data_IF_570225300379
#
_entry.id   IF_570225300379
#
_cell.length_a   1.000
_cell.length_b   1.000
_cell.length_c   1.000
_cell.angle_alpha   90.00
_cell.angle_beta   90.00
_cell.angle_gamma   90.00
#
_symmetry.space_group_name_H-M   'P 1'
#
loop_
_entity.id
_entity.type
_entity.pdbx_description
1 polymer ?
#
# COMPACT_ATOMS: atom_id res chain seq x y z
N UNK A 1 20.37 1.15 10.88
CA UNK A 1 19.35 0.39 11.58
C UNK A 1 18.03 1.27 10.11
N UNK A 2 17.50 0.15 10.05
CA UNK A 2 16.11 -0.18 9.06
C UNK A 2 14.82 0.12 9.84
N UNK A 3 14.07 0.50 8.83
CA UNK A 3 12.56 1.18 9.63
C UNK A 3 11.95 0.22 8.75
N UNK A 4 10.66 -0.56 8.74
CA UNK A 4 9.76 -1.36 8.03
C UNK A 4 8.18 -0.50 8.60
N UNK A 5 7.86 0.00 7.38
CA UNK A 5 5.70 0.45 7.71
C UNK A 5 5.27 -1.13 7.65
N UNK A 6 4.45 -1.19 8.53
CA UNK A 6 3.58 -2.60 8.67
C UNK A 6 2.17 -1.92 9.37
N UNK A 7 1.38 -2.53 9.16
CA UNK A 7 -0.10 -3.15 9.62
C UNK A 7 -0.41 -3.89 9.86
N UNK A 8 -1.70 -4.48 11.29
CA UNK A 8 -1.76 -5.25 11.78
C UNK A 8 -3.06 -5.84 11.54
N UNK A 9 -2.77 -6.89 10.47
CA UNK A 9 -4.43 -7.13 10.12
C UNK A 9 -4.15 -8.65 9.35
N UNK A 10 -5.67 -9.42 10.05
CA UNK A 10 -5.78 -11.13 9.79
C UNK A 10 -5.54 -10.98 8.13
N UNK A 11 -5.24 -12.21 7.62
CA UNK A 11 -4.91 -12.94 6.36
C UNK A 11 -6.72 -12.66 5.52
N UNK A 12 -7.39 -12.99 6.54
CA UNK A 12 -9.03 -13.44 5.95
C UNK A 12 -9.50 -11.68 5.51
N UNK A 13 -9.31 -10.70 6.65
CA UNK A 13 -9.40 -9.62 6.23
C UNK A 13 -8.63 -8.65 4.91
N UNK A 14 -7.74 -8.83 4.51
CA UNK A 14 -6.98 -8.76 3.40
C UNK A 14 -7.03 -9.06 1.82
N UNK A 15 -8.25 -10.01 2.26
CA UNK A 15 -9.31 -10.76 1.20
C UNK A 15 -8.09 -12.04 1.14
N UNK A 16 -7.12 -11.37 0.12
CA UNK A 16 -6.45 -12.56 -0.81
C UNK A 16 -4.60 -12.63 -0.45
N UNK A 17 -4.25 -13.61 -0.49
CA UNK A 17 -2.62 -13.27 -0.32
C UNK A 17 -2.37 -13.24 -1.74
N UNK A 18 -1.37 -11.88 -2.49
CA UNK A 18 -0.97 -11.59 -3.70
C UNK A 18 -0.38 -13.35 -4.01
N UNK A 19 -1.30 -13.61 -4.99
CA UNK A 19 -0.82 -15.29 -5.96
C UNK A 19 0.18 -14.55 -7.19
N UNK A 20 0.37 -13.77 -7.22
CA UNK A 20 1.14 -13.19 -8.57
C UNK A 20 2.58 -12.72 -8.49
N UNK A 21 3.05 -13.52 -7.61
CA UNK A 21 5.21 -13.20 -7.48
C UNK A 21 4.87 -12.62 -6.81
N UNK A 22 4.41 -11.65 -6.07
CA UNK A 22 4.79 -10.57 -5.07
C UNK A 22 4.65 -10.97 -4.05
N UNK A 23 5.90 -11.96 -2.97
CA UNK A 23 5.70 -12.13 -1.82
C UNK A 23 5.52 -11.53 -0.44
N UNK A 24 4.66 -11.73 0.28
CA UNK A 24 4.08 -11.09 1.33
C UNK A 24 4.72 -11.42 2.13
N UNK A 25 5.22 -10.09 3.07
CA UNK A 25 6.15 -10.08 3.99
C UNK A 25 5.57 -10.11 5.60
N UNK A 26 5.59 -10.86 6.43
CA UNK A 26 5.29 -10.31 7.84
C UNK A 26 6.37 -10.10 8.79
N UNK A 27 5.88 -9.43 9.75
CA UNK A 27 6.55 -9.04 10.80
C UNK A 27 6.12 -9.40 12.01
N UNK A 28 7.58 -10.16 12.80
CA UNK A 28 7.81 -10.44 14.06
C UNK A 28 8.00 -9.21 15.34
N UNK A 29 7.66 -8.93 15.89
CA UNK A 29 8.08 -8.04 16.57
C UNK A 29 8.19 -7.51 17.96
N UNK A 30 9.33 -7.79 18.66
CA UNK A 30 9.57 -7.18 20.30
C UNK A 30 8.91 -6.28 20.63
N UNK A 31 8.75 -6.03 22.15
CA UNK A 31 7.70 -5.13 22.89
C UNK A 31 8.26 -3.55 22.43
N UNK A 32 9.45 -3.73 22.02
CA UNK A 32 10.27 -2.06 21.78
C UNK A 32 10.48 -2.28 20.10
N UNK A 33 9.36 -2.47 19.65
CA UNK A 33 9.53 -2.41 18.14
C UNK A 33 10.41 -3.04 16.93
N UNK A 34 11.40 -3.96 17.95
CA UNK A 34 12.56 -5.02 17.28
C UNK A 34 11.28 -5.87 16.28
N UNK A 35 12.22 -5.68 14.96
CA UNK A 35 11.90 -7.22 14.13
C UNK A 35 12.90 -8.36 14.97
N UNK A 36 12.34 -9.48 15.52
CA UNK A 36 12.89 -10.22 15.81
C UNK A 36 12.77 -11.70 14.70
N UNK A 37 11.61 -11.22 13.72
CA UNK A 37 11.85 -12.60 12.67
C UNK A 37 10.95 -11.61 11.57
N UNK A 38 11.04 -12.24 10.38
CA UNK A 38 10.38 -11.42 8.96
C UNK A 38 10.21 -13.10 8.29
N UNK A 39 9.02 -13.63 7.87
CA UNK A 39 8.56 -14.42 7.68
C UNK A 39 7.88 -14.36 6.09
N UNK A 40 8.51 -14.55 5.14
CA UNK A 40 8.04 -14.45 3.47
C UNK A 40 6.63 -15.64 3.42
N UNK A 41 5.39 -15.47 2.94
CA UNK A 41 4.73 -16.28 2.23
C UNK A 41 3.95 -17.03 3.58
N UNK A 42 3.76 -16.33 4.87
CA UNK A 42 2.78 -17.22 6.01
C UNK A 42 1.89 -17.85 5.30
N UNK A 43 2.05 -19.18 6.21
CA UNK A 43 0.36 -20.31 5.80
C UNK A 43 -0.03 -20.29 7.45
N UNK A 44 -1.61 -19.88 6.78
CA UNK A 44 -2.47 -19.77 7.85
C UNK A 44 -3.31 -18.24 8.12
N UNK A 45 -4.45 -18.48 8.87
CA UNK A 45 -5.02 -16.98 9.23
C UNK A 45 -5.24 -16.71 10.30
N UNK A 46 -4.23 -16.46 10.55
CA UNK A 46 -3.43 -15.76 11.63
C UNK A 46 -3.33 -14.33 11.86
N UNK A 47 -3.76 -13.60 12.61
CA UNK A 47 -3.37 -12.40 12.58
C UNK A 47 -1.82 -11.93 12.38
N UNK A 48 -1.47 -11.06 11.50
CA UNK A 48 -0.11 -10.43 11.35
C UNK A 48 0.38 -9.24 10.85
N UNK A 49 1.38 -8.88 11.31
CA UNK A 49 2.10 -7.57 11.15
C UNK A 49 2.65 -7.48 9.77
N UNK A 50 1.48 -7.23 8.96
CA UNK A 50 1.99 -6.84 7.39
C UNK A 50 2.81 -5.91 6.74
N UNK A 51 3.95 -6.35 5.92
CA UNK A 51 5.00 -5.00 5.64
C UNK A 51 4.41 -4.49 4.46
N UNK A 52 4.43 -3.43 4.36
CA UNK A 52 4.21 -2.39 2.54
C UNK A 52 4.99 -2.56 2.13
N UNK A 53 6.39 -3.07 2.27
CA UNK A 53 7.46 -3.15 1.42
C UNK A 53 7.81 -1.43 1.17
N UNK A 54 7.71 -0.75 2.35
CA UNK A 54 8.48 0.56 2.40
C UNK A 54 9.38 0.35 3.45
N UNK A 55 10.80 1.09 2.76
CA UNK A 55 12.10 0.69 3.94
C UNK A 55 12.38 2.04 3.82
N UNK A 56 13.28 2.80 5.29
CA UNK A 56 14.20 3.91 5.54
C UNK A 56 14.92 3.17 5.86
N UNK A 57 16.16 3.34 5.32
CA UNK A 57 17.48 2.34 5.45
C UNK A 57 18.48 3.48 5.16
N UNK A 58 19.49 3.74 5.81
CA UNK A 58 20.78 5.06 5.46
C UNK A 58 21.81 3.84 4.20
N UNK A 59 21.97 5.35 3.22
CA UNK A 59 22.71 4.98 2.26
C UNK A 59 23.93 4.02 1.89
N UNK A 60 24.46 3.95 3.38
CA UNK A 60 26.28 3.42 3.35
C UNK A 60 25.54 1.49 3.58
N UNK A 61 24.75 1.60 4.34
CA UNK A 61 24.29 0.20 4.61
C UNK A 61 23.49 -0.29 3.51
N UNK A 62 22.49 0.54 2.51
CA UNK A 62 22.33 -0.10 1.65
C UNK A 62 22.73 -0.77 0.50
N UNK A 63 23.64 0.13 0.23
CA UNK A 63 24.71 0.20 -0.93
C UNK A 63 25.96 -1.27 -0.40
N UNK A 64 26.25 -0.89 0.97
CA UNK A 64 26.77 -2.28 1.66
C UNK A 64 27.03 -4.07 1.03
N UNK A 65 25.29 -3.56 1.53
CA UNK A 65 24.26 -4.63 1.24
C UNK A 65 24.08 -5.15 -0.08
N UNK A 66 23.58 -4.04 -1.18
CA UNK A 66 23.66 -4.41 -2.39
C UNK A 66 24.62 -5.36 -3.02
N UNK A 67 26.20 -4.55 -2.75
CA UNK A 67 27.13 -5.30 -3.21
C UNK A 67 27.47 -6.38 -2.66
N UNK A 68 27.08 -6.75 -1.06
CA UNK A 68 27.82 -8.36 -0.78
C UNK A 68 26.85 -9.06 -1.95
N UNK A 69 25.45 -8.92 -1.92
CA UNK A 69 24.61 -9.81 -2.39
C UNK A 69 24.71 -9.93 -3.91
N UNK A 70 25.39 -9.24 -4.89
CA UNK A 70 25.80 -9.22 -5.83
C UNK A 70 26.86 -9.95 -5.44
N UNK A 71 27.43 -9.64 -5.19
CA UNK A 71 28.80 -10.43 -5.35
C UNK A 71 28.74 -12.65 -4.87
N UNK A 72 27.44 -13.31 -4.31
CA UNK A 72 26.82 -13.94 -3.80
C UNK A 72 26.12 -14.09 -5.15
N UNK A 73 25.78 -13.16 -6.14
CA UNK A 73 24.90 -14.17 -7.01
C UNK A 73 23.15 -13.96 -6.29
N UNK A 74 22.90 -13.14 -5.10
CA UNK A 74 21.55 -13.38 -4.56
C UNK A 74 20.93 -12.09 -5.36
N UNK A 75 19.51 -12.38 -5.34
CA UNK A 75 18.77 -11.43 -6.56
C UNK A 75 17.38 -11.01 -5.74
N UNK A 76 17.24 -11.56 -4.42
CA UNK A 76 15.75 -11.27 -4.26
C UNK A 76 16.09 -10.95 -2.91
N UNK A 77 15.58 -9.20 -3.05
CA UNK A 77 15.83 -8.44 -1.75
C UNK A 77 15.34 -8.89 -0.29
N UNK A 78 13.85 -9.27 -0.40
CA UNK A 78 13.01 -9.65 0.76
C UNK A 78 14.12 -10.65 1.48
N UNK A 79 14.35 -12.34 0.41
CA UNK A 79 14.51 -13.19 1.30
C UNK A 79 16.16 -12.96 1.41
N UNK A 80 17.34 -12.36 0.65
CA UNK A 80 19.04 -12.52 1.06
C UNK A 80 19.00 -11.55 1.31
N UNK A 81 18.39 -10.08 1.40
CA UNK A 81 19.01 -9.42 2.28
C UNK A 81 18.52 -9.31 3.81
N UNK A 82 16.49 -8.70 3.77
CA UNK A 82 15.84 -8.46 5.21
C UNK A 82 15.81 -9.99 5.79
N UNK A 83 15.19 -10.76 5.53
CA UNK A 83 14.91 -12.33 6.11
C UNK A 83 16.51 -12.69 6.76
N UNK A 84 17.59 -12.87 5.48
CA UNK A 84 18.61 -13.42 6.16
C UNK A 84 19.02 -12.94 7.17
N UNK A 85 19.49 -11.47 7.11
CA UNK A 85 20.13 -10.38 8.05
C UNK A 85 18.84 -10.12 8.99
N UNK A 86 18.04 -10.61 9.59
CA UNK A 86 17.37 -9.83 10.71
C UNK A 86 18.09 -10.21 11.72
N UNK A 87 18.94 -11.33 12.22
CA UNK A 87 19.82 -10.79 13.58
C UNK A 87 20.89 -10.20 13.93
N UNK A 88 21.61 -10.19 12.51
CA UNK A 88 22.40 -9.41 12.35
C UNK A 88 22.56 -7.71 12.13
N UNK A 89 21.04 -7.01 11.42
CA UNK A 89 20.97 -6.04 10.90
C UNK A 89 19.58 -5.24 12.90
N UNK A 90 20.23 -4.38 12.91
CA UNK A 90 19.11 -3.60 13.60
C UNK A 90 17.97 -3.09 12.97
N UNK A 91 17.00 -3.91 12.97
CA UNK A 91 15.43 -3.57 11.91
C UNK A 91 14.27 -3.46 13.19
N UNK A 92 13.70 -2.26 12.79
CA UNK A 92 12.36 -1.65 13.75
C UNK A 92 11.24 -1.53 12.46
N UNK A 93 9.81 -2.03 13.15
CA UNK A 93 9.22 -2.02 12.77
C UNK A 93 8.33 -0.13 12.37
N UNK A 94 7.51 0.07 12.33
CA UNK A 94 6.85 1.50 12.31
C UNK A 94 5.34 0.87 11.36
N UNK A 95 4.74 0.90 13.04
CA UNK A 95 3.23 0.98 12.48
C UNK A 95 2.11 2.04 11.82
N UNK A 96 1.57 1.53 10.54
CA UNK A 96 0.98 2.86 10.52
C UNK A 96 -0.82 2.48 10.63
N UNK A 97 -0.99 3.40 11.09
CA UNK A 97 -2.38 3.34 11.41
C UNK A 97 -3.74 4.24 10.81
N UNK A 98 -3.34 4.75 9.69
CA UNK A 98 -3.94 5.02 8.81
C UNK A 98 -4.45 4.02 7.29
N UNK A 99 -5.28 4.73 6.78
CA UNK A 99 -5.87 3.72 5.69
C UNK A 99 -5.04 3.34 4.69
N UNK A 100 -5.00 2.23 4.75
CA UNK A 100 -4.46 1.48 3.62
C UNK A 100 -5.05 -0.03 2.89
N UNK A 101 -4.47 -0.27 1.67
CA UNK A 101 -5.24 -1.31 0.81
C UNK A 101 -3.96 -2.26 -0.18
N UNK A 102 -4.25 -3.02 -0.13
CA UNK A 102 -2.69 -3.91 -0.73
C UNK A 102 -3.87 -4.39 -1.98
N UNK A 103 -2.96 -3.79 -3.32
CA UNK A 103 -3.89 -4.22 -4.53
C UNK A 103 -3.31 -5.13 -5.04
N UNK A 104 -3.81 -6.05 -5.34
CA UNK A 104 -2.78 -7.38 -5.88
C UNK A 104 -3.92 -8.41 -6.98
N UNK A 105 -5.00 -7.67 -7.36
CA UNK A 105 -5.90 -8.07 -8.03
C UNK A 105 -6.96 -6.67 -8.54
N UNK A 106 -7.60 -7.43 -9.64
CA UNK A 106 -8.72 -5.99 -10.66
C UNK A 106 -9.94 -6.26 -8.97
N UNK A 107 -10.18 -6.94 -8.32
CA UNK A 107 -10.82 -6.87 -7.68
C UNK A 107 -10.66 -6.04 -6.67
N UNK A 108 -9.37 -6.19 -5.85
CA UNK A 108 -9.20 -5.55 -4.62
C UNK A 108 -8.84 -3.64 -5.12
N UNK A 109 -8.31 -3.91 -6.64
CA UNK A 109 -8.36 -2.03 -7.12
C UNK A 109 -10.02 -1.59 -7.31
N UNK A 110 -10.75 -2.57 -7.27
CA UNK A 110 -12.40 -2.01 -7.46
C UNK A 110 -12.90 -2.06 -6.16
N UNK A 111 -12.24 -2.60 -5.19
CA UNK A 111 -12.42 -2.20 -4.06
C UNK A 111 -12.14 -1.02 -3.01
N UNK A 112 -10.86 -1.12 -3.51
CA UNK A 112 -10.19 0.40 -3.11
C UNK A 112 -10.65 1.46 -3.63
N UNK A 113 -11.27 1.82 -4.76
CA UNK A 113 -11.51 3.08 -5.35
C UNK A 113 -12.96 3.08 -5.04
N UNK A 114 -14.08 2.33 -4.79
CA UNK A 114 -15.31 2.11 -3.79
C UNK A 114 -15.67 2.33 -2.39
N UNK A 115 -14.55 2.02 -1.83
CA UNK A 115 -13.98 2.78 -0.25
C UNK A 115 -13.37 4.25 -0.17
N UNK A 116 -12.87 4.74 -1.35
CA UNK A 116 -13.14 6.54 -1.74
C UNK A 116 -14.30 6.87 -1.72
N UNK A 117 -15.81 6.15 -1.78
CA UNK A 117 -16.71 6.96 -1.66
C UNK A 117 -17.28 7.31 -0.49
N UNK A 118 -16.16 6.84 0.91
CA UNK A 118 -16.37 7.32 2.06
C UNK A 118 -15.35 8.73 1.85
N UNK A 119 -16.05 9.51 2.69
CA UNK A 119 -15.75 10.56 3.17
C UNK A 119 -14.55 10.58 4.18
N UNK A 120 -14.88 9.78 5.15
CA UNK A 120 -14.14 9.38 6.45
C UNK A 120 -12.25 9.04 5.62
N UNK A 121 -12.72 7.96 4.58
CA UNK A 121 -11.57 7.09 4.29
C UNK A 121 -10.69 8.35 2.84
N UNK A 122 -11.19 9.18 2.52
CA UNK A 122 -10.69 10.17 1.81
C UNK A 122 -9.97 11.07 2.42
N UNK A 123 -10.52 11.69 3.80
CA UNK A 123 -10.06 12.66 4.50
C UNK A 123 -8.81 11.98 5.27
N UNK A 124 -8.53 10.76 5.56
CA UNK A 124 -7.67 10.43 5.80
C UNK A 124 -6.60 9.88 4.85
N UNK A 125 -6.94 9.70 4.04
CA UNK A 125 -5.86 9.44 2.53
C UNK A 125 -5.41 10.69 2.18
N UNK A 126 -5.92 11.67 1.75
CA UNK A 126 -5.83 13.01 1.43
C UNK A 126 -5.54 14.36 2.09
N UNK A 127 -4.73 13.47 3.40
CA UNK A 127 -4.94 14.95 4.30
C UNK A 127 -3.82 15.91 3.89
N UNK A 128 -3.93 16.72 4.41
CA UNK A 128 -3.47 18.46 4.09
C UNK A 128 -1.89 18.34 4.76
N UNK A 129 -1.77 17.68 5.93
CA UNK A 129 -0.83 17.81 7.16
C UNK A 129 0.10 16.39 6.05
N UNK A 130 -0.19 15.51 5.18
CA UNK A 130 0.01 14.24 4.65
C UNK A 130 -0.17 14.12 3.27
N UNK A 131 0.51 14.96 2.25
CA UNK A 131 -0.25 15.78 1.26
C UNK A 131 1.00 14.52 0.24
N UNK A 132 -0.35 14.01 -0.43
CA UNK A 132 0.13 12.77 -1.70
C UNK A 132 0.91 13.76 -2.77
N UNK A 133 2.07 14.15 -2.75
CA UNK A 133 2.59 14.92 -4.04
C UNK A 133 2.17 13.73 -5.70
N UNK A 134 1.52 14.58 -6.42
CA UNK A 134 1.42 13.87 -7.80
C UNK A 134 1.37 15.16 -8.60
N UNK A 135 1.45 14.55 -10.09
CA UNK A 135 1.28 15.43 -11.08
C UNK A 135 0.00 16.00 -11.16
N UNK A 136 -0.11 17.29 -10.83
CA UNK A 136 -1.02 18.13 -11.23
C UNK A 136 -1.63 18.29 -12.53
N UNK A 137 -2.54 18.40 -13.24
CA UNK A 137 -3.51 18.65 -14.58
C UNK A 137 -4.60 19.72 -13.55
N UNK A 138 -4.18 20.66 -14.96
CA UNK A 138 -5.37 21.59 -15.54
C UNK A 138 -6.29 21.28 -16.29
N UNK A 139 -6.87 20.71 -15.90
CA UNK A 139 -8.49 19.91 -16.76
C UNK A 139 -9.45 20.50 -16.44
N UNK A 140 -10.71 21.00 -17.53
CA UNK A 140 -11.61 21.70 -17.36
C UNK A 140 -12.52 20.96 -16.37
N UNK A 141 -13.26 21.60 -16.28
CA UNK A 141 -14.47 20.90 -15.09
C UNK A 141 -15.12 20.12 -15.88
N UNK A 142 -15.89 19.38 -15.10
CA UNK A 142 -16.54 18.19 -15.12
C UNK A 142 -18.40 18.87 -15.54
N UNK A 143 -19.02 18.36 -16.80
CA UNK A 143 -19.96 19.48 -17.33
C UNK A 143 -20.92 18.51 -17.44
N UNK A 144 -22.36 19.14 -16.45
CA UNK A 144 -23.40 18.05 -16.30
C UNK A 144 -24.85 18.59 -17.24
N UNK A 145 -24.85 18.01 -18.03
CA UNK A 145 -26.02 18.33 -19.02
C UNK A 145 -27.48 18.31 -18.30
N UNK A 146 -28.24 19.45 -19.06
CA UNK A 146 -29.84 19.72 -18.68
C UNK A 146 -30.74 18.14 -17.93
N UNK A 147 -30.81 17.31 -18.07
CA UNK A 147 -31.01 15.76 -17.52
C UNK A 147 -30.20 14.80 -16.56
N UNK A 148 -28.53 15.59 -16.48
CA UNK A 148 -28.06 14.47 -15.55
C UNK A 148 -28.87 14.73 -14.21
N UNK A 149 -28.33 13.40 -13.80
CA UNK A 149 -28.53 12.63 -12.29
C UNK A 149 -27.53 12.33 -11.57
N UNK A 150 -26.81 12.41 -10.77
CA UNK A 150 -26.03 12.30 -9.99
C UNK A 150 -25.89 12.03 -8.74
N UNK A 151 -25.76 10.79 -8.19
CA UNK A 151 -25.73 10.36 -6.54
C UNK A 151 -24.67 9.46 -6.33
N UNK A 152 -24.16 9.76 -4.81
CA UNK A 152 -22.98 9.06 -4.32
C UNK A 152 -21.96 8.82 -5.32
N UNK A 153 -21.43 9.67 -5.91
CA UNK A 153 -20.19 9.24 -7.14
C UNK A 153 -19.68 10.38 -7.23
N UNK A 154 -18.07 9.95 -7.49
CA UNK A 154 -17.01 10.78 -7.28
C UNK A 154 -16.73 11.03 -9.34
N UNK A 155 -16.57 12.14 -9.47
CA UNK A 155 -16.20 12.68 -10.88
C UNK A 155 -15.33 13.39 -11.25
N UNK A 156 -14.25 12.77 -12.02
CA UNK A 156 -12.80 13.48 -12.20
C UNK A 156 -13.38 14.59 -13.31
N UNK A 157 -12.27 16.07 -13.60
CA UNK A 157 -12.51 17.07 -14.33
C UNK A 157 -12.28 16.58 -15.63
N UNK A 158 -12.69 16.97 -16.70
CA UNK A 158 -13.18 17.06 -17.76
C UNK A 158 -14.08 16.02 -18.18
N UNK A 159 -14.91 15.59 -17.53
CA UNK A 159 -16.06 14.99 -17.77
C UNK A 159 -17.35 15.09 -18.34
N UNK A 160 -17.97 14.77 -18.80
CA UNK A 160 -19.16 15.13 -19.62
C UNK A 160 -20.47 14.41 -19.34
N UNK A 161 -21.12 14.35 -18.30
CA UNK A 161 -22.61 13.46 -17.75
C UNK A 161 -24.09 13.87 -18.45
N UNK A 162 -24.34 13.11 -18.92
CA UNK A 162 -25.55 13.63 -19.87
C UNK A 162 -26.30 12.23 -19.68
N UNK A 163 -26.52 11.58 -18.39
CA UNK A 163 -27.56 10.64 -17.95
C UNK A 163 -27.67 10.57 -16.63
N UNK A 164 -27.98 9.40 -16.09
CA UNK A 164 -28.11 9.36 -14.69
C UNK A 164 -26.30 8.27 -14.32
N UNK A 165 -26.12 8.64 -13.00
CA UNK A 165 -24.95 8.04 -12.44
C UNK A 165 -24.74 8.17 -11.13
N UNK A 166 -25.24 6.45 -10.48
CA UNK A 166 -25.34 6.87 -8.86
C UNK A 166 -24.21 5.14 -9.06
N UNK A 167 -23.59 5.85 -7.71
CA UNK A 167 -22.55 4.97 -6.86
C UNK A 167 -21.50 4.70 -8.18
N UNK A 168 -20.41 5.03 -8.33
CA UNK A 168 -19.29 5.49 -9.50
C UNK A 168 -18.65 6.43 -9.38
N UNK A 169 -17.39 5.90 -9.99
CA UNK A 169 -15.97 6.69 -9.98
C UNK A 169 -15.45 6.45 -11.19
N UNK A 170 -15.88 8.12 -12.05
CA UNK A 170 -15.34 8.01 -12.94
C UNK A 170 -14.00 9.07 -13.02
N UNK A 171 -13.05 8.47 -13.56
CA UNK A 171 -11.74 9.01 -14.44
C UNK A 171 -12.15 10.08 -15.60
N UNK A 172 -11.02 10.67 -15.24
CA UNK A 172 -10.20 11.97 -16.62
C UNK A 172 -10.84 10.70 -18.02
N UNK A 173 -11.38 10.94 -18.96
CA UNK A 173 -11.57 10.58 -20.11
C UNK A 173 -11.74 11.70 -21.31
#
# INVERSE_FOLDING_TARGET
>A
CLLLNYICESLSEMGRLPKNGDETMVLSLEPDGRIKDLIIDPNGDEEYNYAFNMLLIKRELLIRLVNECSSRNKTNFKRDILQSNVEQLKMFGYEFDHYSHVICSMNDYFEANMELMSSEIRDDLFNAQRPIYTKVRDDMPARYGLGSVVKNSLIANGCVIDGEVENCILFRG
#
